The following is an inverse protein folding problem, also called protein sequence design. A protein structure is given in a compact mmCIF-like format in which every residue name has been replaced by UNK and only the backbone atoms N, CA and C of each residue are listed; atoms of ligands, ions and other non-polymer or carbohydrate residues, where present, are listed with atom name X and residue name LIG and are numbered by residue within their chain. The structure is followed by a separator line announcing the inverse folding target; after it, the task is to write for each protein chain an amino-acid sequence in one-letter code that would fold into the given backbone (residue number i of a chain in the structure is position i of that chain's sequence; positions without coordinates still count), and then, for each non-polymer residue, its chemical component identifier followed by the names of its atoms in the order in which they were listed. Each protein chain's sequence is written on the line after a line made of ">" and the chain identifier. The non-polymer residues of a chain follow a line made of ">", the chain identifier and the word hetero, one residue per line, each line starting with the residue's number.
data_IF_582779512935
#
_entry.id   IF_582779512935
#
_cell.length_a   1.000
_cell.length_b   1.000
_cell.length_c   1.000
_cell.angle_alpha   90.00
_cell.angle_beta   90.00
_cell.angle_gamma   90.00
#
_symmetry.space_group_name_H-M   'P 1'
#
loop_
_entity.id
_entity.type
_entity.pdbx_description
1 polymer ?
#
# COMPACT_ATOMS: atom_id res chain seq x y z
N UNK A 1 -2.97 -14.09 4.83
CA UNK A 1 -3.01 -12.42 4.55
C UNK A 1 -3.71 -11.99 6.07
N UNK A 2 -5.16 -11.44 5.53
CA UNK A 2 -5.34 -11.24 7.23
C UNK A 2 -5.28 -11.23 8.56
N UNK A 3 -5.17 -12.42 8.55
CA UNK A 3 -4.74 -12.92 10.14
C UNK A 3 -3.36 -12.61 10.61
N UNK A 4 -2.37 -11.89 9.61
CA UNK A 4 -1.04 -11.67 9.99
C UNK A 4 -0.96 -10.61 10.20
N UNK A 5 -1.89 -10.30 9.01
CA UNK A 5 -2.00 -8.10 9.26
C UNK A 5 -2.75 -7.48 10.71
N UNK A 6 -3.70 -8.65 10.64
CA UNK A 6 -4.24 -8.25 12.38
C UNK A 6 -2.83 -8.12 13.56
N UNK A 7 -2.29 -9.75 13.79
CA UNK A 7 -1.32 -9.64 14.65
C UNK A 7 -0.19 -8.24 14.48
N UNK A 8 -0.14 -8.27 13.63
CA UNK A 8 1.08 -7.29 13.14
C UNK A 8 0.54 -5.66 13.73
N UNK A 9 -1.01 -5.38 13.60
CA UNK A 9 -1.62 -4.40 14.28
C UNK A 9 -1.64 -4.65 15.53
N UNK A 10 -1.82 -5.48 16.09
CA UNK A 10 -1.75 -5.84 17.65
C UNK A 10 -0.34 -5.75 18.25
N UNK A 11 0.49 -6.01 17.45
CA UNK A 11 1.59 -5.57 18.05
C UNK A 11 2.55 -4.16 18.22
N UNK A 12 1.76 -3.08 17.16
CA UNK A 12 2.39 -1.79 17.00
C UNK A 12 1.06 -0.90 17.30
N UNK A 13 1.46 0.44 17.28
CA UNK A 13 0.74 1.38 17.36
C UNK A 13 -0.23 2.11 15.67
N UNK A 14 -1.02 2.54 15.53
CA UNK A 14 -1.58 2.98 14.38
C UNK A 14 -0.99 3.80 14.04
N UNK A 15 -0.17 4.96 14.74
CA UNK A 15 0.45 6.06 14.12
C UNK A 15 1.94 5.68 13.52
N UNK A 16 2.25 4.51 13.92
CA UNK A 16 3.23 3.91 13.21
C UNK A 16 2.90 2.95 12.36
N UNK A 17 2.13 2.43 12.16
CA UNK A 17 1.83 1.80 10.74
C UNK A 17 1.51 2.92 9.63
N UNK A 18 0.53 3.87 10.24
CA UNK A 18 0.21 5.04 9.39
C UNK A 18 1.43 5.93 8.32
N UNK A 19 3.05 6.04 9.54
CA UNK A 19 4.11 6.46 8.79
C UNK A 19 4.66 5.28 8.08
N UNK A 20 4.84 3.61 8.58
CA UNK A 20 5.33 2.55 7.80
C UNK A 20 4.16 3.51 6.23
N UNK A 21 2.77 3.26 6.29
CA UNK A 21 2.50 3.17 4.86
C UNK A 21 2.57 4.38 3.96
N UNK A 22 2.92 5.44 4.36
CA UNK A 22 4.10 6.72 3.95
C UNK A 22 5.28 6.54 3.10
N UNK A 23 6.05 5.56 4.12
CA UNK A 23 7.73 5.42 3.79
C UNK A 23 7.35 4.09 2.48
N UNK A 24 6.78 3.32 2.26
CA UNK A 24 6.38 1.93 1.21
C UNK A 24 5.54 3.00 0.03
N UNK A 25 4.97 4.17 0.31
CA UNK A 25 4.73 4.78 -0.50
C UNK A 25 5.32 5.68 -1.41
N UNK A 26 6.71 5.93 -0.59
CA UNK A 26 7.87 6.66 -0.86
C UNK A 26 8.56 5.76 -1.83
N UNK A 27 8.87 4.59 -1.48
CA UNK A 27 9.78 3.99 -1.99
C UNK A 27 9.05 3.03 -3.54
N UNK A 28 7.65 2.96 -3.42
CA UNK A 28 7.03 2.05 -4.70
C UNK A 28 7.48 3.66 -5.88
N UNK A 29 7.61 4.93 -5.38
CA UNK A 29 7.57 6.24 -5.78
C UNK A 29 8.77 6.33 -6.55
N UNK A 30 9.91 6.25 -5.35
CA UNK A 30 11.19 6.41 -6.34
C UNK A 30 11.57 5.02 -7.35
N UNK A 31 10.95 3.87 -6.86
CA UNK A 31 11.01 2.52 -7.61
C UNK A 31 10.59 2.84 -9.50
N UNK A 32 9.47 3.36 -9.21
CA UNK A 32 9.00 3.92 -10.84
C UNK A 32 9.38 5.16 -11.58
N UNK A 33 10.10 5.92 -10.67
CA UNK A 33 11.18 6.91 -10.90
C UNK A 33 12.25 6.53 -12.00
N UNK A 34 12.99 5.58 -11.04
CA UNK A 34 14.34 5.00 -11.20
C UNK A 34 13.99 4.38 -13.07
N UNK A 35 12.91 3.77 -12.95
CA UNK A 35 12.06 2.70 -14.09
C UNK A 35 11.74 3.58 -15.25
N UNK A 36 11.26 4.92 -15.30
CA UNK A 36 10.63 6.06 -16.46
C UNK A 36 11.55 6.88 -16.66
N UNK A 37 12.35 7.31 -15.51
CA UNK A 37 13.09 8.27 -15.97
C UNK A 37 14.71 8.28 -16.40
N UNK A 38 15.07 6.84 -15.62
CA UNK A 38 16.34 6.32 -15.80
C UNK A 38 16.42 4.90 -16.78
N UNK A 39 15.50 5.04 -17.12
CA UNK A 39 15.58 3.57 -18.41
C UNK A 39 15.92 2.67 -17.61
N UNK A 40 15.85 2.27 -16.29
CA UNK A 40 16.09 0.96 -15.59
C UNK A 40 15.11 -0.33 -15.82
N UNK A 41 15.84 -1.39 -16.15
CA UNK A 41 14.86 -2.51 -15.96
C UNK A 41 14.46 -2.95 -14.52
N UNK A 42 14.11 -2.43 -13.85
CA UNK A 42 13.82 -2.76 -12.16
C UNK A 42 12.68 -3.24 -11.76
N UNK A 43 11.91 -4.21 -12.91
CA UNK A 43 10.22 -4.68 -12.20
C UNK A 43 10.38 -5.27 -11.10
N UNK A 44 11.52 -5.78 -10.95
CA UNK A 44 11.76 -6.89 -9.30
C UNK A 44 11.56 -6.00 -8.23
N UNK A 45 12.07 -5.02 -8.29
CA UNK A 45 11.90 -3.59 -7.41
C UNK A 45 10.62 -2.87 -7.18
N UNK A 46 9.96 -3.17 -8.00
CA UNK A 46 8.70 -2.28 -8.79
C UNK A 46 7.89 -3.42 -8.03
N UNK A 47 7.68 -4.67 -8.23
CA UNK A 47 6.88 -5.45 -7.41
C UNK A 47 6.86 -5.75 -6.26
N UNK A 48 8.12 -5.65 -5.66
CA UNK A 48 8.63 -6.21 -4.13
C UNK A 48 7.87 -4.58 -3.54
N UNK A 49 7.70 -3.42 -3.99
CA UNK A 49 7.59 -2.13 -3.73
C UNK A 49 5.96 -1.93 -3.66
N UNK A 50 5.65 -2.39 -4.59
CA UNK A 50 3.83 -2.95 -4.83
C UNK A 50 3.44 -3.72 -3.91
N UNK A 51 3.93 -4.87 -3.54
CA UNK A 51 3.40 -5.58 -2.50
C UNK A 51 3.27 -5.48 -1.02
N UNK A 52 4.51 -4.70 -0.77
CA UNK A 52 4.80 -3.99 0.48
C UNK A 52 3.56 -2.80 0.76
N UNK A 53 3.19 -1.84 -0.28
CA UNK A 53 1.99 -0.64 -0.45
C UNK A 53 0.85 -1.12 -0.20
N UNK A 54 0.58 -2.70 -0.79
CA UNK A 54 -0.98 -3.18 -0.82
C UNK A 54 -1.06 -4.08 0.74
N UNK A 55 0.11 -4.58 1.42
CA UNK A 55 -0.24 -5.06 3.08
C UNK A 55 -0.07 -3.86 3.94
N UNK A 56 0.32 -2.34 3.19
CA UNK A 56 0.20 -0.87 4.17
C UNK A 56 -1.31 -0.53 3.72
N UNK A 57 -1.71 -0.74 2.41
CA UNK A 57 -3.31 -0.45 2.13
C UNK A 57 -4.30 -1.22 3.09
N UNK A 58 -4.09 -2.63 2.96
CA UNK A 58 -5.05 -3.50 3.72
C UNK A 58 -5.24 -2.97 5.39
N UNK A 59 -3.71 -2.26 6.16
CA UNK A 59 -3.51 -2.25 7.24
C UNK A 59 -4.30 -0.91 7.95
N UNK A 60 -4.26 0.00 6.69
CA UNK A 60 -5.10 0.79 6.51
C UNK A 60 -6.51 0.80 6.71
N UNK A 61 -6.62 0.37 5.68
CA UNK A 61 -8.35 -0.39 6.06
C UNK A 61 -8.92 -0.74 7.89
N UNK A 62 -8.22 -1.48 8.33
CA UNK A 62 -8.33 -1.69 9.34
C UNK A 62 -8.11 -0.88 10.19
N UNK A 63 -7.10 0.21 10.28
CA UNK A 63 -6.95 1.04 11.26
C UNK A 63 -8.30 2.46 11.12
N UNK A 64 -8.48 2.86 10.21
CA UNK A 64 -9.40 3.87 9.54
C UNK A 64 -10.64 3.09 9.49
N UNK A 65 -10.74 1.67 9.71
CA UNK A 65 -12.23 0.82 9.80
C UNK A 65 -13.33 1.36 8.49
N UNK A 66 -12.41 1.42 7.26
CA UNK A 66 -12.36 1.18 5.84
C UNK A 66 -13.26 0.00 5.75
N UNK A 67 -14.90 0.07 4.98
CA UNK A 67 -14.91 -1.19 4.45
C UNK A 67 -14.99 -1.25 3.34
N UNK A 68 -14.92 -2.83 2.72
CA UNK A 68 -14.08 -2.99 1.42
C UNK A 68 -15.04 -2.96 0.23
N UNK A 69 -16.37 -3.20 0.36
CA UNK A 69 -17.59 -2.70 -0.46
C UNK A 69 -17.56 -1.16 -0.57
N UNK A 70 -17.17 -0.40 0.25
CA UNK A 70 -17.34 1.13 -0.29
C UNK A 70 -16.42 1.22 -0.87
N UNK A 71 -14.97 0.98 -0.31
CA UNK A 71 -14.11 0.91 -0.73
C UNK A 71 -13.71 0.91 -2.69
N UNK A 72 -14.51 -0.32 -2.76
CA UNK A 72 -14.39 -0.60 -3.71
C UNK A 72 -15.48 0.08 -5.15
N UNK A 73 -16.24 0.36 -4.10
CA UNK A 73 -17.22 1.41 -5.12
C UNK A 73 -17.02 2.55 -5.44
N UNK A 74 -16.08 2.74 -4.39
CA UNK A 74 -15.05 4.11 -5.15
C UNK A 74 -14.32 3.90 -6.07
N UNK A 75 -13.68 2.83 -5.96
CA UNK A 75 -12.88 2.31 -6.79
C UNK A 75 -12.98 2.01 -8.58
N UNK A 76 -14.04 1.83 -8.52
CA UNK A 76 -15.54 1.08 -9.53
C UNK A 76 -15.46 2.96 -10.33
N UNK A 77 -16.01 3.58 -9.60
CA UNK A 77 -16.24 4.84 -10.09
C UNK A 77 -15.14 6.05 -10.41
N UNK A 78 -14.25 5.58 -9.70
CA UNK A 78 -12.98 6.50 -10.39
C UNK A 78 -12.63 5.70 -11.60
N UNK A 79 -12.62 4.45 -11.86
CA UNK A 79 -12.20 3.84 -13.09
C UNK A 79 -12.61 4.40 -14.38
N UNK A 80 -14.01 4.53 -14.04
CA UNK A 80 -15.40 4.55 -14.86
C UNK A 80 -15.65 6.47 -15.05
N UNK A 81 -14.73 7.34 -14.84
CA UNK A 81 -14.66 8.51 -15.19
C UNK A 81 -14.00 9.36 -15.90
#
# INVERSE_FOLDING_TARGET
>A
MQNKIKQILESSNDKSQVLQAVEELAELSQALIKNVNRNKDNIDDITQEMADVFIMLEQLKLIYKIDDQELKKQMEFKVNR
#
